data_IF_669905505336
#
_entry.id   IF_669905505336
#
_cell.length_a   1.000
_cell.length_b   1.000
_cell.length_c   1.000
_cell.angle_alpha   90.00
_cell.angle_beta   90.00
_cell.angle_gamma   90.00
#
_symmetry.space_group_name_H-M   'P 1'
#
loop_
_entity.id
_entity.type
_entity.pdbx_description
1 polymer ?
#
# COMPACT_ATOMS: atom_id res chain seq x y z
N UNK A 1 6.16 12.78 13.71
CA UNK A 1 5.37 13.01 15.16
C UNK A 1 6.28 12.23 16.45
N UNK A 2 5.75 12.65 17.60
CA UNK A 2 6.53 12.62 18.60
C UNK A 2 5.81 12.03 19.27
N UNK A 3 5.91 10.97 20.24
CA UNK A 3 5.51 10.34 21.44
C UNK A 3 6.41 10.65 22.87
N UNK A 4 5.70 11.41 23.82
CA UNK A 4 6.48 11.44 25.28
C UNK A 4 6.27 10.87 26.10
N UNK A 5 5.06 10.12 26.10
CA UNK A 5 4.33 9.00 27.18
C UNK A 5 5.46 8.69 28.02
N UNK A 6 6.00 8.92 29.17
CA UNK A 6 6.52 8.05 30.07
C UNK A 6 6.25 6.65 30.46
N UNK A 7 4.97 6.54 30.24
CA UNK A 7 5.22 5.05 30.78
C UNK A 7 3.85 4.04 29.87
N UNK A 8 5.14 3.40 28.89
CA UNK A 8 4.28 3.00 27.81
C UNK A 8 4.55 1.29 28.71
N UNK A 9 3.25 0.73 28.22
CA UNK A 9 3.04 -0.49 28.47
C UNK A 9 3.96 -1.49 26.81
N UNK A 10 3.83 -3.06 27.11
CA UNK A 10 5.08 -3.77 26.09
C UNK A 10 4.17 -3.85 24.95
N UNK A 11 2.35 -3.79 25.09
CA UNK A 11 1.61 -3.76 23.80
C UNK A 11 1.76 -2.41 22.82
N UNK A 12 2.18 -1.55 23.85
CA UNK A 12 2.50 0.10 23.28
C UNK A 12 3.81 0.51 22.56
N UNK A 13 4.81 -0.67 22.94
CA UNK A 13 6.15 -0.38 22.62
C UNK A 13 6.06 -1.59 21.53
N UNK A 14 5.63 -2.29 21.58
CA UNK A 14 5.98 -3.17 20.02
C UNK A 14 5.11 -2.30 18.82
N UNK A 15 3.83 -1.52 19.05
CA UNK A 15 3.32 -1.01 18.05
C UNK A 15 4.18 0.00 17.62
N UNK A 16 4.50 0.50 18.37
CA UNK A 16 5.95 1.80 17.95
C UNK A 16 7.04 0.94 17.17
N UNK A 17 7.24 0.16 17.30
CA UNK A 17 8.49 -0.52 16.83
C UNK A 17 7.85 -0.68 15.71
N UNK A 18 6.94 -1.38 15.35
CA UNK A 18 6.19 -1.94 14.09
C UNK A 18 5.98 -0.31 13.09
N UNK A 19 6.00 0.75 13.59
CA UNK A 19 5.47 2.02 13.15
C UNK A 19 6.60 2.57 13.29
N UNK A 20 8.05 2.33 12.83
CA UNK A 20 9.11 2.56 12.67
C UNK A 20 9.13 4.01 13.18
N UNK A 21 8.80 4.19 14.84
CA UNK A 21 9.15 5.36 15.73
C UNK A 21 11.07 4.80 16.09
N UNK A 22 11.57 5.89 16.32
CA UNK A 22 13.27 5.75 16.67
C UNK A 22 13.23 6.19 17.90
N UNK A 23 13.92 5.44 19.39
CA UNK A 23 13.68 6.27 20.48
C UNK A 23 15.32 7.34 20.44
N UNK A 24 14.30 8.34 20.93
CA UNK A 24 15.52 9.87 21.12
C UNK A 24 15.73 9.65 22.52
N UNK A 25 16.33 11.26 22.88
CA UNK A 25 16.67 11.59 24.46
C UNK A 25 14.87 11.78 25.43
N UNK A 26 13.88 12.13 24.52
CA UNK A 26 12.86 12.76 25.22
C UNK A 26 11.57 11.81 24.49
N UNK A 27 11.65 10.57 23.97
CA UNK A 27 10.98 9.93 24.08
C UNK A 27 11.21 8.54 22.36
N UNK A 28 10.09 8.77 21.34
CA UNK A 28 10.16 8.32 20.29
C UNK A 28 9.61 9.17 19.26
N UNK A 29 10.44 8.59 18.13
CA UNK A 29 9.97 10.16 16.97
C UNK A 29 10.03 9.32 15.58
N UNK A 30 8.98 9.61 14.91
CA UNK A 30 9.45 9.25 13.66
C UNK A 30 8.95 10.67 12.69
N UNK A 31 9.49 10.62 11.77
CA UNK A 31 10.15 11.84 10.52
C UNK A 31 8.55 12.09 9.48
N UNK A 32 7.85 10.65 9.94
CA UNK A 32 6.55 11.02 8.68
C UNK A 32 6.53 11.76 7.52
N UNK A 33 6.70 11.45 6.25
CA UNK A 33 7.40 12.21 5.20
C UNK A 33 6.36 12.12 3.83
N UNK A 34 4.80 13.29 3.97
CA UNK A 34 4.46 13.12 2.30
C UNK A 34 4.90 13.51 1.36
N UNK A 35 5.68 12.73 1.01
CA UNK A 35 6.24 13.60 -0.33
C UNK A 35 6.74 12.30 -1.16
N UNK A 36 6.39 12.98 -2.25
CA UNK A 36 6.96 12.08 -3.81
C UNK A 36 7.92 12.65 -4.74
N UNK A 37 8.68 12.43 -4.43
CA UNK A 37 10.51 12.58 -4.59
C UNK A 37 11.53 11.60 -4.70
N UNK A 38 12.46 11.97 -5.60
CA UNK A 38 13.85 11.07 -5.95
C UNK A 38 14.61 10.57 -4.88
N UNK A 39 14.88 9.70 -5.02
CA UNK A 39 16.32 9.11 -4.01
C UNK A 39 17.25 10.36 -3.32
N UNK A 40 17.61 11.04 -4.31
CA UNK A 40 18.87 12.18 -4.46
C UNK A 40 17.95 13.18 -3.72
N UNK A 41 16.53 13.87 -4.00
CA UNK A 41 16.03 15.19 -3.07
C UNK A 41 15.64 14.58 -1.48
N UNK A 42 15.44 13.22 -1.72
CA UNK A 42 14.68 12.76 -0.26
C UNK A 42 16.00 12.44 1.06
N UNK A 43 17.35 11.98 -0.10
CA UNK A 43 18.31 12.09 1.24
C UNK A 43 18.42 13.64 1.12
N UNK A 44 18.37 14.36 0.26
CA UNK A 44 19.05 15.78 0.89
C UNK A 44 17.98 16.62 1.99
N UNK A 45 16.81 16.08 1.50
CA UNK A 45 15.76 16.44 2.76
C UNK A 45 16.01 15.80 4.35
N UNK A 46 16.36 14.68 4.25
CA UNK A 46 16.55 13.79 5.32
C UNK A 46 17.55 14.71 6.16
N UNK A 47 18.99 14.37 5.61
CA UNK A 47 20.12 15.72 6.10
C UNK A 47 19.60 16.71 6.15
N UNK A 48 19.09 17.62 5.86
CA UNK A 48 18.25 18.76 6.28
C UNK A 48 17.71 18.95 7.60
N UNK A 49 16.79 18.18 7.51
CA UNK A 49 16.24 17.52 8.52
C UNK A 49 16.93 17.48 10.20
N UNK A 50 18.20 16.37 9.90
CA UNK A 50 18.99 15.78 10.69
C UNK A 50 20.06 17.58 11.06
N UNK A 51 20.26 17.98 10.01
CA UNK A 51 21.23 19.66 10.77
C UNK A 51 19.89 20.23 11.40
N UNK A 52 19.08 19.97 11.58
CA UNK A 52 17.44 21.90 12.26
C UNK A 52 17.76 20.78 14.00
N UNK A 53 17.90 19.37 14.04
CA UNK A 53 17.74 19.04 14.98
C UNK A 53 18.26 17.52 15.38
N UNK A 54 19.04 17.54 16.79
CA UNK A 54 19.92 16.48 16.55
C UNK A 54 18.90 15.21 17.08
N UNK A 55 17.42 15.11 17.42
CA UNK A 55 17.04 14.54 17.65
C UNK A 55 16.30 13.24 16.34
N UNK A 56 16.86 14.15 15.03
CA UNK A 56 16.61 13.87 14.02
C UNK A 56 17.99 12.83 13.30
N UNK A 57 18.67 12.81 13.96
CA UNK A 57 20.29 11.96 13.15
C UNK A 57 19.71 10.65 12.99
N UNK A 58 19.03 10.01 13.56
CA UNK A 58 18.78 8.75 12.38
C UNK A 58 18.42 8.67 11.24
N UNK A 59 17.90 10.39 10.89
CA UNK A 59 17.98 10.68 9.46
C UNK A 59 18.90 10.32 8.61
N UNK A 60 20.38 10.66 9.07
CA UNK A 60 21.34 10.76 8.68
C UNK A 60 21.74 9.49 8.20
N UNK A 61 21.92 8.02 8.65
CA UNK A 61 21.76 6.55 8.39
C UNK A 61 20.56 6.44 7.01
N UNK A 62 19.57 6.92 7.19
CA UNK A 62 18.58 6.82 6.19
C UNK A 62 18.96 6.88 4.31
N UNK A 63 19.66 8.53 4.84
CA UNK A 63 19.98 9.44 3.57
C UNK A 63 21.38 8.67 3.07
N UNK A 64 21.98 8.52 3.51
CA UNK A 64 23.67 7.11 2.90
C UNK A 64 22.71 6.58 2.60
N UNK A 65 22.07 5.78 3.05
CA UNK A 65 21.05 4.68 2.32
C UNK A 65 20.72 4.95 1.24
N UNK A 66 20.38 5.90 0.78
CA UNK A 66 20.00 6.50 -0.22
C UNK A 66 20.64 6.88 -1.22
N UNK A 67 21.53 7.20 -1.11
CA UNK A 67 23.21 6.99 -1.78
C UNK A 67 23.90 6.24 -2.39
N UNK A 68 23.29 5.09 -1.72
CA UNK A 68 24.02 4.19 -2.14
C UNK A 68 23.99 3.79 -4.04
N UNK A 69 24.80 3.86 -4.50
CA UNK A 69 24.88 3.16 -5.84
C UNK A 69 23.74 1.73 -6.34
N UNK A 70 22.54 1.94 -6.81
CA UNK A 70 22.02 0.93 -6.93
C UNK A 70 20.47 0.39 -6.09
N UNK A 71 20.31 1.53 -4.95
CA UNK A 71 19.48 1.76 -4.15
C UNK A 71 17.72 1.33 -4.69
N UNK A 72 17.72 2.45 -6.00
CA UNK A 72 16.49 2.38 -6.80
C UNK A 72 16.20 1.21 -7.53
N UNK A 73 17.49 0.28 -7.47
CA UNK A 73 17.20 -1.13 -8.27
C UNK A 73 16.79 -2.32 -7.38
N UNK A 74 16.79 -1.81 -5.86
CA UNK A 74 16.33 -2.75 -5.21
C UNK A 74 15.47 -2.92 -4.22
N UNK A 75 14.60 -3.66 -5.11
CA UNK A 75 13.39 -2.81 -4.69
C UNK A 75 12.12 -3.35 -3.23
N UNK A 76 13.55 -4.40 -2.71
CA UNK A 76 12.70 -4.74 -1.25
C UNK A 76 13.38 -3.62 0.13
N UNK A 77 14.76 -3.29 -0.62
CA UNK A 77 15.31 -1.90 0.50
C UNK A 77 14.68 -0.47 0.08
N UNK A 78 14.04 -0.35 -0.80
CA UNK A 78 14.08 0.70 -1.21
C UNK A 78 12.04 0.67 -0.59
N UNK A 79 11.61 -0.08 -0.85
CA UNK A 79 10.19 -0.34 -0.03
C UNK A 79 10.29 -0.09 1.31
N UNK A 80 11.30 -0.62 2.01
CA UNK A 80 11.89 -0.85 3.41
C UNK A 80 11.79 0.89 4.09
N UNK A 81 12.56 1.77 2.58
CA UNK A 81 12.98 3.37 3.12
C UNK A 81 11.59 3.50 3.43
N UNK A 82 10.60 3.07 2.06
CA UNK A 82 9.37 3.81 2.15
C UNK A 82 8.40 4.01 3.41
N UNK A 83 8.43 2.61 4.16
CA UNK A 83 7.56 2.30 5.23
C UNK A 83 7.94 3.00 6.16
N UNK A 84 9.59 3.40 6.46
CA UNK A 84 10.33 4.02 7.56
C UNK A 84 9.48 5.08 7.60
N UNK A 85 9.52 5.78 6.52
CA UNK A 85 9.10 7.43 6.30
C UNK A 85 7.86 7.48 6.03
N UNK A 86 6.90 6.57 5.75
CA UNK A 86 5.53 6.49 5.76
C UNK A 86 4.41 8.00 5.63
N UNK A 87 3.96 8.43 4.88
CA UNK A 87 3.67 8.13 3.08
C UNK A 87 4.62 8.15 2.44
N UNK A 88 5.89 8.32 2.58
CA UNK A 88 7.16 8.98 1.34
C UNK A 88 6.76 8.01 0.55
N UNK A 89 7.30 8.55 -0.74
CA UNK A 89 7.27 7.82 -2.15
C UNK A 89 8.68 8.26 -2.74
N UNK A 90 9.73 7.07 -3.35
CA UNK A 90 10.71 7.30 -4.31
C UNK A 90 10.39 6.96 -5.50
N UNK A 91 10.28 8.20 -6.20
CA UNK A 91 9.76 8.08 -7.84
C UNK A 91 10.50 7.77 -8.80
N UNK A 92 12.02 7.50 -8.54
CA UNK A 92 12.75 7.21 -9.63
C UNK A 92 13.13 5.69 -9.32
N UNK A 93 12.68 5.23 -8.50
CA UNK A 93 12.93 3.48 -7.93
C UNK A 93 11.96 2.62 -8.94
N UNK A 94 12.84 2.07 -9.22
CA UNK A 94 12.55 0.52 -9.96
C UNK A 94 11.89 -0.21 -9.27
N UNK A 95 11.09 0.16 -8.38
CA UNK A 95 9.78 -0.72 -7.55
C UNK A 95 8.87 -1.53 -8.81
N UNK A 96 8.44 -2.25 -9.14
CA UNK A 96 7.01 -3.45 -9.42
C UNK A 96 5.98 -2.51 -8.90
N UNK A 97 5.66 -1.76 -10.13
CA UNK A 97 4.22 -1.25 -9.63
C UNK A 97 2.43 -1.41 -10.51
N UNK A 98 1.76 -2.32 -10.08
CA UNK A 98 0.54 -2.90 -10.42
C UNK A 98 -0.86 -2.12 -10.16
N UNK A 99 -1.34 -1.88 -11.47
CA UNK A 99 -2.50 -1.45 -10.99
C UNK A 99 -3.45 -2.62 -10.77
N UNK A 100 -4.24 -2.78 -10.02
CA UNK A 100 -5.21 -3.81 -9.31
C UNK A 100 -6.56 -3.69 -9.06
N UNK A 101 -7.61 -4.45 -10.34
CA UNK A 101 -8.93 -3.77 -9.91
C UNK A 101 -9.82 -4.71 -8.75
N UNK A 102 -10.26 -4.00 -8.10
CA UNK A 102 -11.23 -4.64 -6.79
C UNK A 102 -12.42 -4.08 -6.94
N UNK A 103 -13.38 -4.89 -6.25
CA UNK A 103 -14.56 -4.64 -6.38
C UNK A 103 -14.94 -3.97 -5.16
N UNK A 104 -15.48 -2.78 -5.14
CA UNK A 104 -16.73 -1.37 -4.32
C UNK A 104 -16.44 -2.54 -2.77
N UNK A 105 -17.59 -3.93 -2.83
CA UNK A 105 -17.33 -4.21 -2.15
C UNK A 105 -16.39 -5.00 -0.43
N UNK A 106 -15.20 -5.21 -1.41
CA UNK A 106 -14.14 -5.76 -0.55
C UNK A 106 -13.06 -4.22 -0.61
N UNK A 107 -12.95 -3.26 -1.43
CA UNK A 107 -12.04 -2.20 -1.17
C UNK A 107 -13.23 -1.35 -0.13
N UNK A 108 -14.34 -1.25 0.51
CA UNK A 108 -14.78 -0.80 1.38
C UNK A 108 -14.59 -1.77 2.71
N UNK A 109 -14.53 -2.76 2.45
CA UNK A 109 -14.15 -3.63 3.93
C UNK A 109 -12.73 -3.61 4.11
N UNK A 110 -11.50 -3.80 3.31
CA UNK A 110 -10.59 -3.70 3.77
C UNK A 110 -9.91 -2.23 3.51
N UNK A 111 -10.11 -1.17 2.98
CA UNK A 111 -9.29 0.46 3.35
C UNK A 111 -9.94 1.66 2.74
N UNK A 112 -10.85 1.15 2.25
CA UNK A 112 -11.60 2.48 1.47
C UNK A 112 -12.98 3.36 2.25
N UNK A 113 -12.57 4.14 3.47
CA UNK A 113 -13.25 4.43 4.49
C UNK A 113 -14.58 5.29 3.69
N UNK A 114 -14.20 6.09 2.75
CA UNK A 114 -14.81 7.08 1.88
C UNK A 114 -16.29 5.70 1.44
N UNK A 115 -16.50 4.88 1.01
CA UNK A 115 -16.42 3.81 0.57
C UNK A 115 -17.77 3.06 1.44
N UNK A 116 -16.99 3.00 3.01
CA UNK A 116 -17.66 2.48 4.35
C UNK A 116 -18.59 3.29 4.72
N UNK A 117 -18.21 4.62 4.83
CA UNK A 117 -19.47 5.75 5.36
C UNK A 117 -20.45 5.99 4.39
N UNK A 118 -20.58 5.24 3.02
CA UNK A 118 -21.66 5.44 2.21
C UNK A 118 -22.74 4.10 3.59
N UNK A 119 -22.12 3.38 3.95
CA UNK A 119 -23.25 2.15 4.45
C UNK A 119 -23.91 2.59 5.82
N UNK A 120 -24.88 2.55 5.84
CA UNK A 120 -25.68 2.65 7.31
C UNK A 120 -24.84 1.91 8.73
N UNK A 121 -24.80 0.47 8.06
CA UNK A 121 -23.83 -0.11 8.52
C UNK A 121 -22.34 -0.40 8.92
N UNK A 122 -21.49 0.84 9.49
CA UNK A 122 -19.93 0.67 9.65
C UNK A 122 -19.38 -1.01 9.32
N UNK A 123 -18.78 -1.35 8.84
CA UNK A 123 -17.78 -2.66 9.39
C UNK A 123 -17.01 -1.97 10.52
N UNK A 124 -16.53 -3.32 11.39
CA UNK A 124 -16.12 -3.39 12.20
C UNK A 124 -14.50 -2.48 12.43
N UNK A 125 -14.98 -1.66 13.87
CA UNK A 125 -13.56 -0.25 13.30
C UNK A 125 -11.98 -1.50 13.57
N UNK A 126 -12.25 -2.46 14.13
CA UNK A 126 -10.87 -2.85 14.10
C UNK A 126 -9.98 -3.35 12.74
N UNK A 127 -10.90 -3.25 11.90
CA UNK A 127 -9.62 -3.12 10.40
C UNK A 127 -9.50 -2.19 9.87
N UNK A 128 -10.36 -0.79 10.31
CA UNK A 128 -9.11 0.16 9.89
C UNK A 128 -7.97 0.93 10.64
N UNK A 129 -7.62 -0.40 11.68
CA UNK A 129 -6.66 -0.25 12.38
C UNK A 129 -5.38 -1.28 11.66
N UNK A 130 -6.03 -2.48 11.07
CA UNK A 130 -5.04 -3.40 10.75
C UNK A 130 -4.09 -2.64 9.65
N UNK A 131 -2.77 -3.23 9.73
CA UNK A 131 -2.15 -2.19 8.73
C UNK A 131 -1.50 -3.26 7.82
N UNK A 132 -1.82 -4.21 8.04
CA UNK A 132 -1.55 -5.37 7.39
C UNK A 132 -3.27 -6.06 6.70
N UNK A 133 -3.19 -6.55 5.54
CA UNK A 133 -4.11 -7.25 4.83
C UNK A 133 -4.24 -7.74 3.84
N UNK A 134 -5.16 -8.91 3.52
CA UNK A 134 -5.34 -9.62 1.85
C UNK A 134 -6.32 -9.51 1.24
N UNK A 135 -5.81 -9.30 0.41
CA UNK A 135 -6.86 -9.13 -1.08
C UNK A 135 -6.98 -10.78 -1.91
N UNK A 136 -7.81 -11.48 -2.09
CA UNK A 136 -7.73 -12.78 -2.80
C UNK A 136 -8.13 -12.67 -4.38
N UNK A 137 -7.84 -13.14 -5.28
CA UNK A 137 -8.33 -13.26 -6.93
C UNK A 137 -8.06 -14.64 -7.40
N UNK A 138 -8.93 -14.68 -8.37
CA UNK A 138 -8.67 -15.55 -9.42
C UNK A 138 -7.37 -15.62 -9.73
N UNK A 139 -6.24 -17.24 -10.15
CA UNK A 139 -5.05 -17.11 -10.23
C UNK A 139 -4.56 -16.55 -11.88
N UNK A 140 -5.56 -16.44 -12.82
CA UNK A 140 -6.14 -16.53 -14.22
C UNK A 140 -5.71 -14.55 -14.44
N UNK A 141 -4.87 -14.86 -15.54
CA UNK A 141 -4.74 -13.21 -16.00
C UNK A 141 -4.30 -12.34 -14.42
N UNK A 142 -2.66 -12.71 -14.42
CA UNK A 142 -2.12 -12.34 -13.41
C UNK A 142 -1.39 -10.80 -13.19
N UNK A 143 -1.28 -10.19 -14.61
CA UNK A 143 -0.78 -9.06 -15.04
C UNK A 143 1.24 -9.07 -14.54
N UNK A 144 1.86 -10.22 -14.21
CA UNK A 144 3.43 -10.22 -13.97
C UNK A 144 3.29 -10.47 -12.56
N UNK A 145 1.79 -10.52 -11.75
CA UNK A 145 1.98 -11.29 -10.15
C UNK A 145 2.65 -12.82 -9.95
N UNK A 146 3.29 -12.51 -9.66
CA UNK A 146 3.93 -14.16 -9.39
C UNK A 146 4.24 -14.07 -7.73
N UNK A 147 4.53 -15.56 -7.11
CA UNK A 147 5.15 -15.68 -5.66
C UNK A 147 6.92 -15.12 -5.89
N UNK A 148 6.55 -13.98 -4.57
CA UNK A 148 7.94 -13.88 -4.36
C UNK A 148 8.15 -12.48 -5.10
N UNK A 149 7.13 -11.87 -6.13
CA UNK A 149 6.89 -10.25 -6.28
C UNK A 149 7.01 -9.57 -4.80
N UNK A 150 7.22 -8.28 -4.44
CA UNK A 150 7.03 -7.29 -3.76
C UNK A 150 6.96 -6.10 -5.10
N UNK A 151 6.26 -4.82 -4.33
CA UNK A 151 6.31 -3.41 -4.95
C UNK A 151 5.25 -2.82 -4.30
N UNK A 152 4.50 -1.97 -5.43
CA UNK A 152 3.34 -0.81 -5.03
C UNK A 152 1.89 -1.56 -6.03
N UNK A 153 1.01 -1.33 -5.19
CA UNK A 153 -0.45 -1.85 -5.90
C UNK A 153 -1.20 -0.36 -5.97
N UNK A 154 -1.59 -0.01 -7.18
CA UNK A 154 -2.76 1.01 -7.25
C UNK A 154 -3.97 0.36 -7.29
N UNK A 155 -4.60 0.86 -6.37
CA UNK A 155 -6.23 -0.10 -6.39
C UNK A 155 -7.27 0.98 -7.52
N UNK A 156 -7.90 0.00 -8.41
CA UNK A 156 -8.74 0.34 -8.96
C UNK A 156 -10.19 0.25 -8.79
N UNK A 157 -10.68 0.74 -7.99
CA UNK A 157 -11.98 0.32 -7.81
C UNK A 157 -12.81 0.44 -8.66
N UNK A 158 -13.00 -0.89 -9.02
CA UNK A 158 -14.05 -1.49 -10.24
C UNK A 158 -15.91 -0.46 -10.21
N UNK A 159 -16.58 0.18 -11.08
CA UNK A 159 -17.51 0.84 -11.18
C UNK A 159 -18.31 -0.26 -10.41
N UNK A 160 -19.34 0.22 -9.83
CA UNK A 160 -20.70 -0.37 -9.45
C UNK A 160 -21.84 1.06 -9.57
N UNK A 161 -22.82 0.33 -10.26
CA UNK A 161 -24.30 1.58 -9.17
C UNK A 161 -24.43 1.62 -8.10
N UNK A 162 -24.41 1.06 -7.28
CA UNK A 162 -24.92 0.91 -5.95
C UNK A 162 -23.93 1.84 -4.86
N UNK A 163 -22.25 2.20 -5.26
CA UNK A 163 -21.37 2.81 -4.64
C UNK A 163 -21.43 4.41 -5.29
N UNK A 164 -20.90 5.53 -4.83
CA UNK A 164 -20.73 6.82 -5.13
C UNK A 164 -19.23 6.62 -5.24
N UNK A 165 -18.77 7.25 -6.67
CA UNK A 165 -17.02 7.62 -6.44
C UNK A 165 -16.19 6.04 -6.81
N UNK A 166 -16.89 5.07 -7.41
CA UNK A 166 -16.48 3.72 -7.91
C UNK A 166 -16.10 4.04 -9.41
N UNK A 167 -15.48 3.16 -9.82
CA UNK A 167 -14.80 3.36 -11.40
C UNK A 167 -13.48 4.17 -11.71
N UNK A 168 -12.92 4.46 -10.07
CA UNK A 168 -11.59 5.50 -10.00
C UNK A 168 -10.69 4.45 -9.33
N UNK A 169 -9.32 5.31 -9.80
CA UNK A 169 -8.26 4.69 -8.60
C UNK A 169 -8.37 5.75 -7.69
N UNK A 170 -8.23 4.99 -6.62
CA UNK A 170 -8.91 4.96 -4.97
C UNK A 170 -7.39 5.25 -3.94
N UNK A 171 -6.68 4.25 -3.93
CA UNK A 171 -5.42 4.06 -2.93
C UNK A 171 -3.80 3.99 -3.71
N UNK A 172 -2.88 3.75 -2.99
CA UNK A 172 -1.90 3.13 -3.08
C UNK A 172 -1.54 2.34 -1.96
N UNK A 173 -1.11 0.86 -2.04
CA UNK A 173 -0.38 0.46 -1.44
C UNK A 173 1.19 -0.22 -1.65
N UNK A 174 1.64 -0.94 -0.11
CA UNK A 174 2.59 -1.78 -0.30
C UNK A 174 2.50 -3.18 -0.70
N UNK A 175 2.64 -4.23 -1.67
CA UNK A 175 2.61 -5.43 -1.96
C UNK A 175 3.94 -5.75 -1.09
N UNK A 176 3.46 -6.84 -0.23
CA UNK A 176 4.22 -7.34 0.79
C UNK A 176 4.76 -8.94 0.45
N UNK A 177 3.67 -9.27 -0.04
CA UNK A 177 3.74 -11.26 -0.30
C UNK A 177 2.32 -11.01 -1.63
N UNK A 178 3.15 -12.41 -2.58
CA UNK A 178 1.94 -13.11 -3.70
C UNK A 178 1.98 -14.77 -3.23
N UNK A 179 1.36 -15.04 -2.82
CA UNK A 179 1.10 -16.80 -2.20
C UNK A 179 0.14 -17.39 -3.62
N UNK A 180 0.38 -18.51 -4.22
CA UNK A 180 -0.67 -18.87 -5.03
C UNK A 180 -0.86 -20.26 -4.43
N UNK A 181 -1.90 -20.57 -3.98
CA UNK A 181 -2.54 -21.72 -3.18
C UNK A 181 -3.60 -22.51 -3.53
N UNK A 182 -4.54 -23.29 -2.79
CA UNK A 182 -6.00 -24.14 -3.26
C UNK A 182 -6.67 -22.96 -1.98
N UNK A 183 -8.00 -22.44 -2.01
CA UNK A 183 -8.79 -21.87 -0.93
C UNK A 183 -8.71 -22.50 0.54
N UNK A 184 -8.49 -23.69 0.85
CA UNK A 184 -8.65 -23.72 2.34
C UNK A 184 -7.32 -23.41 2.92
N UNK A 185 -6.03 -23.66 2.07
CA UNK A 185 -4.92 -23.74 2.41
C UNK A 185 -4.66 -21.81 2.55
N UNK A 186 -5.16 -21.20 1.69
CA UNK A 186 -4.80 -19.48 1.77
C UNK A 186 -5.73 -19.24 2.39
N UNK A 187 -7.01 -19.61 2.76
CA UNK A 187 -8.12 -19.22 4.05
C UNK A 187 -7.27 -19.85 5.81
N UNK A 188 -6.98 -20.91 5.55
CA UNK A 188 -6.17 -21.13 6.87
C UNK A 188 -4.74 -19.94 7.10
N UNK A 189 -3.59 -19.84 6.30
CA UNK A 189 -2.82 -18.73 6.42
C UNK A 189 -3.33 -17.70 6.47
N UNK A 190 -4.25 -17.13 6.15
CA UNK A 190 -4.55 -15.89 6.47
C UNK A 190 -5.83 -15.28 6.80
N UNK A 191 -6.62 -16.28 7.83
CA UNK A 191 -7.62 -15.93 8.05
C UNK A 191 -7.47 -15.08 9.36
N UNK A 192 -6.42 -14.49 9.92
CA UNK A 192 -6.23 -13.72 11.13
C UNK A 192 -6.05 -12.05 10.32
N UNK A 193 -6.03 -11.99 8.79
CA UNK A 193 -5.86 -10.75 8.41
C UNK A 193 -6.50 -10.57 7.12
N UNK A 194 -7.67 -10.95 7.17
CA UNK A 194 -8.80 -10.83 6.15
C UNK A 194 -10.21 -10.48 6.49
N UNK A 195 -10.78 -10.36 5.23
CA UNK A 195 -12.24 -10.12 5.73
C UNK A 195 -13.17 -11.27 4.93
N UNK A 196 -12.45 -11.69 4.36
CA UNK A 196 -13.00 -13.35 3.67
C UNK A 196 -12.88 -14.32 4.55
N UNK A 197 -14.31 -14.84 4.17
CA UNK A 197 -14.56 -16.18 4.42
C UNK A 197 -14.55 -17.35 3.86
N UNK A 198 -13.82 -18.53 4.38
CA UNK A 198 -13.73 -19.80 3.18
C UNK A 198 -14.59 -19.78 1.74
N UNK A 199 -16.41 -20.13 2.14
CA UNK A 199 -16.94 -19.49 1.05
C UNK A 199 -16.55 -18.30 0.45
N UNK A 200 -16.32 -17.44 0.86
CA UNK A 200 -15.96 -16.29 -0.48
C UNK A 200 -14.86 -16.54 -1.55
N UNK A 201 -13.79 -17.27 -0.84
CA UNK A 201 -12.81 -18.11 -1.85
C UNK A 201 -13.19 -19.15 -2.62
N UNK A 202 -14.28 -20.33 -2.10
CA UNK A 202 -15.04 -20.92 -2.82
C UNK A 202 -15.61 -20.68 -3.81
N UNK A 203 -16.24 -19.27 -3.79
CA UNK A 203 -17.32 -18.19 -4.85
C UNK A 203 -16.35 -17.99 -6.54
N UNK A 204 -14.73 -17.46 -5.75
CA UNK A 204 -14.28 -17.02 -6.66
C UNK A 204 -13.59 -18.47 -7.48
N UNK A 205 -13.31 -19.66 -6.78
CA UNK A 205 -13.37 -20.90 -7.61
C UNK A 205 -14.37 -21.18 -8.24
N UNK A 206 -15.48 -20.86 -7.95
CA UNK A 206 -16.50 -21.92 -8.94
C UNK A 206 -17.36 -22.82 -7.99
N UNK A 207 -16.69 -23.07 -6.67
CA UNK A 207 -16.36 -24.19 -5.55
C UNK A 207 -15.68 -25.43 -6.34
N UNK A 208 -15.01 -24.94 -7.08
CA UNK A 208 -13.73 -26.34 -7.22
C UNK A 208 -12.71 -25.80 -5.97
N UNK A 209 -12.51 -26.89 -5.07
CA UNK A 209 -11.59 -26.77 -4.08
C UNK A 209 -10.39 -27.13 -4.71
N UNK A 210 -10.11 -27.79 -6.13
CA UNK A 210 -8.45 -27.83 -6.29
C UNK A 210 -7.92 -26.63 -7.26
N UNK A 211 -9.06 -25.35 -7.89
CA UNK A 211 -8.47 -23.97 -8.20
C UNK A 211 -7.40 -23.61 -7.83
N UNK A 212 -6.85 -23.23 -8.25
CA UNK A 212 -5.62 -22.41 -7.36
C UNK A 212 -5.80 -20.74 -7.62
N UNK A 213 -6.26 -20.24 -6.34
CA UNK A 213 -6.44 -18.86 -6.22
C UNK A 213 -4.76 -18.18 -5.99
N UNK A 214 -5.39 -16.86 -5.55
CA UNK A 214 -3.90 -16.22 -5.48
C UNK A 214 -4.30 -14.74 -4.23
N UNK A 215 -3.22 -14.65 -3.14
CA UNK A 215 -3.49 -13.77 -2.39
C UNK A 215 -2.58 -12.79 -1.72
N UNK A 216 -2.69 -11.64 -2.29
CA UNK A 216 -1.99 -10.52 -2.12
C UNK A 216 -2.22 -10.11 -0.62
N UNK A 217 -1.14 -10.08 0.23
CA UNK A 217 -0.54 -9.65 1.45
C UNK A 217 -0.20 -8.07 0.98
N UNK A 218 -0.64 -7.00 1.78
CA UNK A 218 -0.63 -5.61 1.43
C UNK A 218 -0.86 -5.41 2.81
N UNK A 219 -0.14 -4.08 2.52
CA UNK A 219 0.30 -3.21 3.64
C UNK A 219 0.26 -1.23 3.45
N UNK A 220 0.35 -0.68 4.47
CA UNK A 220 0.71 1.07 4.41
C UNK A 220 -0.03 1.13 2.96
N UNK A 221 -1.54 1.24 3.11
CA UNK A 221 -2.34 1.63 2.43
C UNK A 221 -3.11 3.20 2.39
N UNK A 222 -2.91 4.24 1.57
CA UNK A 222 -2.91 5.53 1.43
C UNK A 222 -3.50 5.81 0.42
N UNK A 223 -5.05 6.57 1.20
CA UNK A 223 -6.27 6.46 0.13
C UNK A 223 -5.85 8.15 -0.18
N UNK A 224 -6.25 8.09 -1.70
CA UNK A 224 -6.16 9.21 -2.90
C UNK A 224 -7.15 10.16 -2.27
N UNK A 225 -6.60 11.46 -2.05
CA UNK A 225 -7.25 12.71 -1.88
C UNK A 225 -8.24 13.11 -2.87
N UNK A 226 -8.03 12.81 -3.90
CA UNK A 226 -8.39 13.05 -5.49
C UNK A 226 -8.57 11.51 -6.40
N UNK A 227 -9.60 10.85 -6.48
CA UNK A 227 -9.82 9.96 -7.24
C UNK A 227 -9.98 10.01 -8.30
N UNK A 228 -9.21 8.86 -9.27
CA UNK A 228 -8.75 9.45 -10.77
C UNK A 228 -9.09 8.29 -11.15
N UNK A 229 -10.09 9.08 -12.13
CA UNK A 229 -10.97 7.97 -13.23
C UNK A 229 -10.33 7.26 -14.58
N UNK A 230 -11.28 6.27 -14.95
CA UNK A 230 -10.95 5.59 -15.95
C UNK A 230 -10.18 6.33 -17.00
N UNK A 231 -11.21 7.44 -17.46
CA UNK A 231 -10.67 7.97 -18.85
C UNK A 231 -8.83 8.62 -18.62
N UNK A 232 -9.03 9.79 -17.41
CA UNK A 232 -7.42 10.19 -16.64
C UNK A 232 -6.15 8.55 -16.65
N UNK A 233 -6.62 7.97 -16.13
CA UNK A 233 -5.94 6.77 -16.69
C UNK A 233 -5.49 6.14 -17.52
N UNK A 234 -6.42 6.07 -18.89
CA UNK A 234 -5.90 6.22 -19.72
C UNK A 234 -5.41 7.19 -20.83
N UNK A 235 -5.83 8.20 -20.49
CA UNK A 235 -4.42 9.38 -20.53
C UNK A 235 -3.27 9.08 -20.51
N UNK A 236 -3.35 9.05 -18.91
CA UNK A 236 -1.35 8.68 -18.26
C UNK A 236 -0.89 7.24 -18.83
N UNK A 237 -1.76 6.27 -19.31
CA UNK A 237 -1.24 4.97 -19.66
C UNK A 237 -0.62 5.26 -21.66
N UNK A 238 -1.47 6.17 -22.02
CA UNK A 238 -1.26 6.79 -23.51
C UNK A 238 -1.96 5.61 -23.83
N UNK A 239 -2.88 4.76 -23.39
CA UNK A 239 -3.40 3.07 -24.36
C UNK A 239 -4.96 3.10 -23.53
N UNK A 240 -5.86 2.12 -24.59
CA UNK A 240 -7.04 2.15 -24.24
C UNK A 240 -6.90 0.89 -23.37
N UNK A 241 -7.61 0.96 -22.13
CA UNK A 241 -7.57 -0.04 -21.07
C UNK A 241 -8.82 -0.03 -20.67
N UNK A 242 -9.37 -1.73 -20.01
CA UNK A 242 -10.48 -2.01 -19.21
C UNK A 242 -10.32 -1.84 -17.76
N UNK A 243 -8.64 -2.44 -17.51
CA UNK A 243 -8.73 -2.50 -15.83
C UNK A 243 -9.69 -3.24 -15.21
N UNK A 244 -9.84 -4.78 -16.24
CA UNK A 244 -10.64 -6.03 -15.94
C UNK A 244 -9.24 -6.90 -15.01
N UNK A 245 -7.97 -6.79 -15.56
CA UNK A 245 -7.15 -7.69 -14.43
C UNK A 245 -6.25 -6.58 -14.59
N UNK A 246 -5.15 -7.39 -13.63
CA UNK A 246 -4.08 -6.74 -13.05
C UNK A 246 -3.46 -6.14 -14.27
N UNK A 247 -2.56 -5.07 -14.42
CA UNK A 247 -1.51 -4.20 -15.20
C UNK A 247 -0.60 -3.71 -14.39
N UNK A 248 0.76 -4.34 -15.29
CA UNK A 248 1.98 -3.07 -14.71
C UNK A 248 1.81 -2.40 -15.32
N UNK A 249 2.48 -1.40 -14.74
CA UNK A 249 2.93 0.11 -14.99
C UNK A 249 4.30 0.44 -15.00
N UNK A 250 5.08 1.60 -15.45
CA UNK A 250 6.27 1.32 -15.23
C UNK A 250 6.02 2.37 -14.06
N UNK A 251 7.39 3.70 -13.49
CA UNK A 251 7.56 4.27 -12.87
C UNK A 251 7.43 5.72 -13.09
N UNK A 252 7.33 6.36 -14.30
CA UNK A 252 6.64 7.78 -14.88
C UNK A 252 5.64 7.49 -14.82
N UNK A 253 4.42 6.45 -15.44
CA UNK A 253 2.92 6.23 -14.84
C UNK A 253 2.76 6.20 -13.58
N UNK A 254 3.32 5.29 -12.86
CA UNK A 254 3.08 5.48 -10.77
C UNK A 254 3.16 6.83 -10.74
N UNK A 255 4.40 7.92 -11.53
CA UNK A 255 4.72 9.33 -10.28
C UNK A 255 3.33 10.03 -10.53
N UNK A 256 2.99 9.89 -12.09
CA UNK A 256 1.81 10.55 -13.00
C UNK A 256 0.85 10.43 -11.87
N UNK A 257 0.29 9.36 -11.67
CA UNK A 257 -0.99 8.93 -10.96
C UNK A 257 -0.79 9.14 -9.54
N UNK A 258 0.37 8.79 -8.79
CA UNK A 258 0.45 9.33 -7.36
C UNK A 258 0.40 10.39 -7.24
N UNK A 259 0.91 11.10 -7.81
CA UNK A 259 0.76 12.45 -7.83
C UNK A 259 -0.48 12.95 -8.00
N UNK A 260 -1.12 12.95 -9.13
CA UNK A 260 -3.15 13.44 -9.28
C UNK A 260 -3.30 13.33 -8.33
N UNK A 261 -3.59 11.90 -7.47
CA UNK A 261 -3.81 11.21 -6.73
C UNK A 261 -3.88 11.93 -5.48
N UNK A 262 -2.86 12.46 -5.09
CA UNK A 262 -2.22 13.08 -3.65
C UNK A 262 -2.12 14.49 -3.31
N UNK A 263 -2.04 14.97 -4.59
CA UNK A 263 -2.12 16.48 -4.86
C UNK A 263 -3.55 17.36 -3.43
N UNK A 264 -3.56 18.39 -2.78
CA UNK A 264 -4.72 18.72 -2.75
C UNK A 264 -5.29 19.71 -3.38
N UNK A 265 -6.37 19.14 -4.18
CA UNK A 265 -7.22 20.44 -4.50
C UNK A 265 -7.60 21.45 -3.94
#
# INVERSE_FOLDING_TARGET
TRITEPYLNQTILSAIQDDAFFQVKDGYLNANLAVAVTATELSDYLTNLANRSQDYNFCLKIAETLKTDNLTKAAKTTLDVERILWPAKIIDADIPTIIIPIQPKWAKELFDEYLANQCLFRSESDLALKRELVYYRSHRGNGGLKPGVVGRIIWYVSYNKNYCGTGHVRACSRLDEVVVNKPKNLHQQFRRLGVYELEDLMKLTKNDANKKLMALRFSDTELFKNPIDLAEIKEILGKPVTLQSPLRIDKEQFTMIYREGTQNQ
#
